data_IF_529958818688
#
_entry.id   IF_529958818688
#
_cell.length_a   1.000
_cell.length_b   1.000
_cell.length_c   1.000
_cell.angle_alpha   90.00
_cell.angle_beta   90.00
_cell.angle_gamma   90.00
#
_symmetry.space_group_name_H-M   'P 1'
#
loop_
_entity.id
_entity.type
_entity.pdbx_description
1 polymer ?
#
# COMPACT_ATOMS: atom_id res chain seq x y z
N UNK A 1 17.74 -1.43 -1.12
CA UNK A 1 17.91 -3.26 -1.60
C UNK A 1 16.33 -3.61 -2.23
N UNK A 2 15.61 -3.32 -3.04
CA UNK A 2 14.14 -2.76 -2.69
C UNK A 2 13.94 -4.69 -3.65
N UNK A 3 14.52 -5.24 -4.48
CA UNK A 3 14.42 -6.46 -5.00
C UNK A 3 14.30 -7.66 -3.79
N UNK A 4 14.96 -7.20 -2.67
CA UNK A 4 14.94 -8.26 -1.78
C UNK A 4 13.12 -8.42 -0.92
N UNK A 5 12.44 -7.44 -1.36
CA UNK A 5 10.94 -7.78 -0.69
C UNK A 5 10.06 -7.88 -2.13
N UNK A 6 9.55 -9.43 -2.02
CA UNK A 6 8.28 -9.70 -2.41
C UNK A 6 6.93 -9.27 -2.63
N UNK A 7 6.88 -8.28 -3.10
CA UNK A 7 5.59 -7.70 -3.25
C UNK A 7 4.74 -8.94 -3.09
N UNK A 8 4.87 -9.63 -4.24
CA UNK A 8 3.77 -10.60 -4.56
C UNK A 8 3.47 -11.26 -2.86
N UNK A 9 4.19 -11.17 -1.73
CA UNK A 9 4.00 -11.96 -0.66
C UNK A 9 2.39 -10.91 0.10
N UNK A 10 2.26 -9.90 -0.48
CA UNK A 10 1.74 -8.55 0.08
C UNK A 10 0.57 -8.91 -0.92
N UNK A 11 0.16 -9.27 -2.15
CA UNK A 11 -1.05 -8.83 -2.91
C UNK A 11 -1.95 -9.88 -2.04
N UNK A 12 -3.19 -8.96 -2.16
CA UNK A 12 -4.62 -9.90 -1.94
C UNK A 12 -5.68 -10.16 -2.87
N UNK A 13 -6.17 -11.23 -1.79
CA UNK A 13 -7.28 -11.28 -3.21
C UNK A 13 -8.69 -11.23 -2.76
N UNK A 14 -10.10 -11.50 -2.89
CA UNK A 14 -11.17 -11.24 -2.40
C UNK A 14 -11.75 -11.85 -1.15
N UNK A 15 -10.80 -12.81 -0.58
CA UNK A 15 -11.00 -13.67 0.36
C UNK A 15 -10.26 -13.37 1.48
N UNK A 16 -9.06 -12.56 1.16
CA UNK A 16 -8.40 -11.79 2.30
C UNK A 16 -8.83 -10.57 2.54
N UNK A 17 -9.63 -9.65 1.55
CA UNK A 17 -9.77 -7.97 1.94
C UNK A 17 -11.11 -8.20 2.97
N UNK A 18 -12.44 -9.24 2.79
CA UNK A 18 -12.96 -9.53 3.76
C UNK A 18 -14.12 -9.01 2.85
N UNK A 19 -15.52 -8.93 4.18
CA UNK A 19 -16.72 -8.48 3.29
C UNK A 19 -16.70 -7.40 2.84
N UNK A 20 -17.15 -6.80 1.41
CA UNK A 20 -17.62 -5.56 1.44
C UNK A 20 -18.38 -5.65 0.00
N UNK A 21 -20.02 -5.74 0.64
CA UNK A 21 -20.73 -5.63 -0.05
C UNK A 21 -20.97 -6.49 -1.16
N UNK A 22 -20.16 -7.64 -1.89
CA UNK A 22 -20.20 -7.58 -3.27
C UNK A 22 -19.11 -6.87 -4.33
N UNK A 23 -17.90 -5.99 -3.59
CA UNK A 23 -16.98 -5.25 -4.40
C UNK A 23 -15.82 -5.80 -3.89
N UNK A 24 -15.82 -6.85 -3.23
CA UNK A 24 -14.44 -7.48 -2.82
C UNK A 24 -13.30 -7.64 -3.91
N UNK A 25 -13.66 -7.99 -5.31
CA UNK A 25 -12.82 -8.03 -6.22
C UNK A 25 -12.08 -6.43 -6.61
N UNK A 26 -12.82 -5.99 -6.76
CA UNK A 26 -12.53 -4.30 -6.85
C UNK A 26 -11.61 -4.03 -5.92
N UNK A 27 -11.87 -4.05 -4.34
CA UNK A 27 -11.34 -3.57 -3.52
C UNK A 27 -10.42 -4.68 -3.45
N UNK A 28 -9.79 -6.02 -3.53
CA UNK A 28 -8.53 -5.83 -4.23
C UNK A 28 -7.84 -5.96 -5.40
N UNK A 29 -8.50 -5.49 -6.19
CA UNK A 29 -7.83 -4.91 -7.82
C UNK A 29 -7.29 -3.42 -6.84
N UNK A 30 -7.55 -2.36 -6.43
CA UNK A 30 -7.23 -1.37 -5.58
C UNK A 30 -6.21 -1.20 -5.01
N UNK A 31 -6.07 -2.12 -4.07
CA UNK A 31 -5.03 -2.37 -2.87
C UNK A 31 -3.89 -2.65 -3.75
N UNK A 32 -3.74 -3.84 -4.41
CA UNK A 32 -2.98 -4.41 -5.11
C UNK A 32 -2.67 -3.47 -6.46
N UNK A 33 -3.06 -2.47 -6.73
CA UNK A 33 -2.97 -1.44 -8.00
C UNK A 33 -1.81 -0.66 -6.76
N UNK A 34 -2.09 -0.16 -5.35
CA UNK A 34 -1.50 1.10 -4.64
C UNK A 34 -0.26 0.07 -3.79
N UNK A 35 -0.03 -0.98 -3.84
CA UNK A 35 0.83 -1.96 -3.98
C UNK A 35 1.79 -1.77 -5.07
N UNK A 36 1.65 -2.45 -6.18
CA UNK A 36 2.08 -1.75 -7.51
C UNK A 36 2.76 -0.38 -7.49
N UNK A 37 2.22 0.65 -7.00
CA UNK A 37 2.18 2.02 -7.72
C UNK A 37 3.27 2.05 -6.55
N UNK A 38 2.80 1.82 -5.38
CA UNK A 38 3.91 1.92 -4.27
C UNK A 38 5.18 1.61 -4.57
N UNK A 39 5.50 0.79 -4.75
CA UNK A 39 6.85 -0.51 -5.39
C UNK A 39 7.72 0.02 -6.12
N UNK A 40 6.71 0.62 -7.54
CA UNK A 40 7.47 1.71 -8.37
C UNK A 40 7.85 2.63 -8.02
N UNK A 41 7.07 3.73 -7.28
CA UNK A 41 7.88 4.86 -6.95
C UNK A 41 8.68 4.68 -5.66
N UNK A 42 8.89 3.82 -5.21
CA UNK A 42 10.15 3.37 -4.42
C UNK A 42 11.51 3.20 -4.65
N UNK A 43 12.19 4.02 -4.37
CA UNK A 43 13.71 4.06 -4.27
C UNK A 43 14.42 2.66 -4.56
N UNK A 44 14.57 2.58 -5.38
CA UNK A 44 15.60 1.19 -5.72
C UNK A 44 16.64 0.43 -4.42
N UNK A 45 17.16 1.96 -3.73
CA UNK A 45 18.13 1.51 -2.55
C UNK A 45 16.88 1.53 -1.33
N UNK A 46 15.62 1.69 -1.24
CA UNK A 46 15.06 1.51 -0.42
C UNK A 46 15.57 -0.05 1.06
N UNK A 47 15.74 0.65 2.13
CA UNK A 47 15.94 -0.47 3.31
C UNK A 47 14.38 -1.35 2.91
N UNK A 48 14.93 -2.86 3.17
CA UNK A 48 13.30 -3.77 3.44
C UNK A 48 12.62 -2.91 4.42
N UNK A 49 12.95 -3.22 5.39
CA UNK A 49 12.36 -2.61 6.89
C UNK A 49 11.00 -1.65 6.68
N UNK A 50 12.26 -1.03 5.53
CA UNK A 50 11.09 0.55 5.94
C UNK A 50 10.06 0.77 4.27
N UNK A 51 10.35 -0.57 3.71
CA UNK A 51 9.11 -0.71 2.41
C UNK A 51 8.46 -1.82 3.29
N UNK A 52 8.90 -2.71 3.87
CA UNK A 52 7.65 -3.76 4.65
C UNK A 52 6.67 -2.93 5.59
N UNK A 53 6.83 -1.70 6.43
CA UNK A 53 6.51 -1.03 7.44
C UNK A 53 5.62 -0.39 6.39
N UNK A 54 6.10 0.58 5.24
CA UNK A 54 5.07 1.19 4.47
C UNK A 54 4.28 0.32 3.68
N UNK A 55 4.29 -0.24 3.37
CA UNK A 55 3.00 -1.75 2.95
C UNK A 55 1.94 -1.81 4.00
N UNK A 56 2.98 -2.45 5.04
CA UNK A 56 2.05 -2.29 6.46
C UNK A 56 1.10 -1.21 6.37
N UNK A 57 1.88 -0.15 6.28
CA UNK A 57 0.74 1.11 6.59
C UNK A 57 -0.26 1.39 5.18
N UNK A 58 0.12 1.03 3.97
CA UNK A 58 -0.77 1.03 3.07
C UNK A 58 -2.27 0.00 3.41
N UNK A 59 -2.05 -0.99 4.08
CA UNK A 59 -3.22 -2.00 4.64
C UNK A 59 -3.95 -1.19 5.53
N UNK A 60 -3.11 -0.59 7.08
CA UNK A 60 -3.85 -0.27 7.77
C UNK A 60 -5.10 1.02 7.13
N UNK A 61 -4.47 2.17 6.44
CA UNK A 61 -4.72 3.21 5.98
C UNK A 61 -6.16 3.26 5.06
N UNK A 62 -6.15 1.78 4.05
CA UNK A 62 -7.02 1.21 3.33
C UNK A 62 -7.82 0.79 3.18
N UNK A 63 -7.93 -0.18 3.82
CA UNK A 63 -8.72 -1.43 4.58
C UNK A 63 -9.80 -0.69 5.66
N UNK A 64 -10.77 -0.59 5.11
CA UNK A 64 -12.24 -0.04 5.61
C UNK A 64 -12.73 0.94 5.37
N UNK A 65 -11.93 1.44 3.98
CA UNK A 65 -12.22 3.02 3.72
C UNK A 65 -13.50 2.75 2.58
N UNK A 66 -14.67 2.93 3.13
CA UNK A 66 -15.77 2.61 1.80
C UNK A 66 -15.18 3.46 0.42
N UNK A 67 -14.69 4.40 0.66
CA UNK A 67 -13.55 5.24 -0.79
C UNK A 67 -13.19 4.52 -1.52
N UNK A 68 -12.58 3.21 -1.02
CA UNK A 68 -11.48 2.70 -1.51
C UNK A 68 -11.97 1.73 -3.16
N UNK A 69 -13.08 1.10 -3.69
CA UNK A 69 -13.16 0.56 -4.97
C UNK A 69 -13.79 1.84 -5.51
N UNK A 70 -13.56 3.36 -5.42
CA UNK A 70 -14.17 4.62 -6.14
C UNK A 70 -12.90 4.84 -6.15
N UNK A 71 -11.63 5.00 -5.63
CA UNK A 71 -10.03 5.35 -6.30
C UNK A 71 -9.79 5.07 -7.65
N UNK A 72 -9.47 6.33 -7.86
CA UNK A 72 -8.98 6.70 -9.19
C UNK A 72 -7.27 6.29 -9.23
N UNK A 73 -6.58 6.22 -10.29
CA UNK A 73 -5.30 5.72 -10.33
C UNK A 73 -4.78 6.83 -10.10
N UNK A 74 -5.18 8.34 -10.39
CA UNK A 74 -4.38 9.51 -10.45
C UNK A 74 -4.59 9.52 -8.35
N UNK A 75 -5.48 9.53 -7.90
CA UNK A 75 -5.26 9.43 -6.18
C UNK A 75 -4.47 8.31 -5.84
N UNK A 76 -4.48 7.69 -5.97
CA UNK A 76 -3.32 5.82 -6.03
C UNK A 76 -1.98 6.28 -5.73
N UNK A 77 -1.30 7.40 -6.79
CA UNK A 77 -0.45 7.74 -7.30
C UNK A 77 -0.41 8.81 -6.34
N UNK A 78 -0.65 9.77 -6.58
CA UNK A 78 -0.55 10.99 -5.16
C UNK A 78 -0.37 10.76 -4.12
N UNK A 79 -1.45 9.98 -3.28
CA UNK A 79 -1.10 9.01 -2.71
C UNK A 79 0.12 8.48 -1.44
N UNK A 80 0.50 7.55 -3.07
CA UNK A 80 1.58 6.56 -2.40
C UNK A 80 2.75 7.64 -2.62
N UNK A 81 3.20 8.62 -3.71
CA UNK A 81 4.00 9.78 -3.72
C UNK A 81 3.98 10.50 -2.12
N UNK A 82 2.94 11.06 -1.74
CA UNK A 82 2.96 12.08 -0.53
C UNK A 82 3.10 10.95 0.97
N UNK A 83 3.00 9.51 0.84
CA UNK A 83 3.65 8.37 1.93
C UNK A 83 4.98 8.42 1.57
N UNK A 84 5.62 7.89 0.77
CA UNK A 84 7.11 8.55 0.49
C UNK A 84 7.52 9.27 0.36
N UNK A 85 7.45 10.07 0.04
CA UNK A 85 7.93 12.08 0.64
C UNK A 85 7.82 12.17 2.03
N UNK A 86 6.72 12.17 3.16
CA UNK A 86 6.71 12.15 4.41
C UNK A 86 6.72 10.75 5.03
N UNK A 87 7.87 9.22 4.33
CA UNK A 87 8.28 8.36 4.83
C UNK A 87 8.65 8.18 6.36
N UNK A 88 10.12 9.19 6.35
CA UNK A 88 10.24 9.36 7.30
C UNK A 88 10.07 9.96 9.03
N UNK A 89 8.73 10.67 8.97
CA UNK A 89 7.83 11.09 9.89
C UNK A 89 7.28 9.97 10.20
N UNK A 90 6.71 9.39 9.38
CA UNK A 90 5.92 7.81 9.67
C UNK A 90 6.54 7.06 10.37
N UNK A 91 8.31 6.76 9.70
CA UNK A 91 8.97 5.61 10.53
C UNK A 91 9.67 6.41 11.57
N UNK A 92 10.00 7.69 12.20
CA UNK A 92 10.70 7.95 13.99
C UNK A 92 9.56 8.36 14.62
N UNK A 93 8.58 7.57 14.30
CA UNK A 93 7.38 7.51 15.33
C UNK A 93 7.56 5.91 16.63
N UNK A 94 8.08 5.09 15.92
CA UNK A 94 8.29 4.07 16.62
C UNK A 94 9.72 3.89 17.90
N UNK A 95 10.24 5.34 17.96
CA UNK A 95 11.43 5.36 18.54
C UNK A 95 10.96 6.27 19.78
N UNK A 96 10.11 5.78 21.14
CA UNK A 96 9.99 6.42 22.35
C UNK A 96 9.57 5.69 23.40
#
# INVERSE_FOLDING_TARGET
MKEFVVIHDYLVTEAIVGDWEGQEEIVAEKVNEIYHTLYDLAEEDIDTEELEQLLALVWDAWIGQDVLPDLESEDIYDWCRHLLENREQHLQQEDY
#
